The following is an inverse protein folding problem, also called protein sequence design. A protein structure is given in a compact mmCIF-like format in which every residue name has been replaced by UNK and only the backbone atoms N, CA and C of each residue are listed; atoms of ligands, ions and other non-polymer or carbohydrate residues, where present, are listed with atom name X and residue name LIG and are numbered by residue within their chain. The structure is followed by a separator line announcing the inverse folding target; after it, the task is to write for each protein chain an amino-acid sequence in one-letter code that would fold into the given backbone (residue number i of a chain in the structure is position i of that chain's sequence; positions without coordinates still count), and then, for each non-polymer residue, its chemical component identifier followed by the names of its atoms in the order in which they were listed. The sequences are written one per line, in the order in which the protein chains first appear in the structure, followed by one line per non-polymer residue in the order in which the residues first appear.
data_IF_652824602943
#
_entry.id   IF_652824602943
#
_cell.length_a   1.000
_cell.length_b   1.000
_cell.length_c   1.000
_cell.angle_alpha   90.00
_cell.angle_beta   90.00
_cell.angle_gamma   90.00
#
_symmetry.space_group_name_H-M   'P 1'
#
loop_
_entity.id
_entity.type
_entity.pdbx_description
1 polymer ?
#
# COMPACT_ATOMS: atom_id res chain seq x y z
N UNK A 1 43.17 46.84 7.78
CA UNK A 1 42.52 45.25 8.10
C UNK A 1 40.88 45.54 7.87
N UNK A 2 40.33 44.58 6.76
CA UNK A 2 39.41 44.59 6.28
C UNK A 2 38.37 43.67 7.20
N UNK A 3 37.59 43.63 7.63
CA UNK A 3 36.69 42.75 8.30
C UNK A 3 35.95 41.67 7.57
N UNK A 4 35.55 40.21 8.00
CA UNK A 4 35.05 39.80 6.62
C UNK A 4 33.68 39.83 7.02
N UNK A 5 32.94 40.05 5.46
CA UNK A 5 31.75 40.68 5.31
C UNK A 5 30.81 38.93 5.52
N UNK A 6 30.80 38.55 6.82
CA UNK A 6 30.09 37.22 7.89
C UNK A 6 28.10 37.87 7.79
N UNK A 7 27.82 38.50 7.26
CA UNK A 7 26.40 39.42 7.50
C UNK A 7 25.30 39.04 6.62
N UNK A 8 25.73 38.83 4.99
CA UNK A 8 24.40 38.02 4.37
C UNK A 8 24.62 36.87 4.05
N UNK A 9 25.54 35.71 4.51
CA UNK A 9 25.39 34.96 3.73
C UNK A 9 25.09 33.33 4.98
N UNK A 10 25.57 34.17 6.76
CA UNK A 10 25.48 32.97 7.65
C UNK A 10 24.42 33.51 7.88
N UNK A 11 23.91 34.50 7.41
CA UNK A 11 21.74 34.43 7.85
C UNK A 11 21.10 33.65 6.42
N UNK A 12 21.45 33.37 5.54
CA UNK A 12 21.05 32.46 4.20
C UNK A 12 21.07 31.09 5.03
N UNK A 13 22.09 30.94 5.29
CA UNK A 13 22.56 29.74 5.70
C UNK A 13 21.41 29.31 6.93
N UNK A 14 21.19 30.45 7.77
CA UNK A 14 20.87 30.09 9.06
C UNK A 14 19.21 30.05 8.35
N UNK A 15 18.19 30.42 8.33
CA UNK A 15 17.47 30.78 7.27
C UNK A 15 16.87 29.32 6.45
N UNK A 16 17.73 29.32 5.60
CA UNK A 16 17.57 27.70 4.99
C UNK A 16 17.51 26.64 5.85
N UNK A 17 18.36 26.38 7.15
CA UNK A 17 18.46 25.60 7.91
C UNK A 17 17.12 25.37 8.20
N UNK A 18 16.93 26.63 9.35
CA UNK A 18 15.76 26.90 10.15
C UNK A 18 14.09 26.81 9.06
N UNK A 19 14.17 26.70 7.77
CA UNK A 19 12.94 26.84 6.56
C UNK A 19 12.83 24.94 7.09
N UNK A 20 14.37 24.48 6.33
CA UNK A 20 14.28 22.58 6.79
C UNK A 20 13.75 22.33 7.85
N UNK A 21 14.17 22.45 8.99
CA UNK A 21 13.83 21.72 10.73
C UNK A 21 12.37 22.20 10.70
N UNK A 22 11.58 22.94 10.26
CA UNK A 22 10.29 23.50 9.99
C UNK A 22 9.26 22.70 9.39
N UNK A 23 9.79 22.52 8.33
CA UNK A 23 9.33 21.16 7.26
C UNK A 23 9.45 19.90 7.64
N UNK A 24 10.88 19.52 8.34
CA UNK A 24 10.96 18.35 8.88
C UNK A 24 9.96 17.92 10.27
N UNK A 25 10.24 18.91 11.48
CA UNK A 25 9.31 19.24 11.93
C UNK A 25 7.68 18.98 12.09
N UNK A 26 7.42 19.80 10.67
CA UNK A 26 5.64 19.37 10.28
C UNK A 26 5.15 18.06 9.37
N UNK A 27 6.49 17.44 9.02
CA UNK A 27 6.64 16.48 8.28
C UNK A 27 6.27 14.84 9.09
N UNK A 28 7.08 15.41 10.78
CA UNK A 28 7.44 14.65 11.58
C UNK A 28 5.89 14.63 12.40
N UNK A 29 5.44 15.83 12.48
CA UNK A 29 4.30 16.38 13.32
C UNK A 29 2.82 15.34 12.98
N UNK A 30 3.29 14.92 11.07
CA UNK A 30 1.29 14.77 10.46
C UNK A 30 2.16 13.35 10.30
N UNK A 31 3.55 12.98 10.45
CA UNK A 31 3.69 11.39 10.88
C UNK A 31 2.78 10.93 12.26
N UNK A 32 3.26 11.70 13.47
CA UNK A 32 2.64 11.58 14.69
C UNK A 32 1.29 11.45 14.82
N UNK A 33 0.96 12.19 14.06
CA UNK A 33 -0.80 12.46 13.56
C UNK A 33 -1.39 11.50 13.37
N UNK A 34 -0.86 10.41 12.19
CA UNK A 34 -1.36 9.59 11.25
C UNK A 34 -1.77 10.24 9.98
N UNK A 35 -1.50 10.82 9.80
CA UNK A 35 -1.88 11.70 8.37
C UNK A 35 -0.86 11.39 7.32
N UNK A 36 0.39 10.81 7.56
CA UNK A 36 1.47 10.27 6.70
C UNK A 36 2.08 9.16 7.05
N UNK A 37 2.04 8.20 6.02
CA UNK A 37 2.70 7.21 6.24
C UNK A 37 4.08 6.94 5.28
N UNK A 38 4.94 5.75 5.48
CA UNK A 38 5.97 5.79 4.55
C UNK A 38 5.90 5.21 3.19
N UNK A 39 6.22 6.04 1.97
CA UNK A 39 5.53 5.39 0.95
C UNK A 39 5.79 3.87 0.55
N UNK A 40 6.99 3.89 0.64
CA UNK A 40 7.86 2.34 0.60
C UNK A 40 7.00 1.28 1.29
N UNK A 41 6.27 1.37 2.57
CA UNK A 41 5.38 0.50 3.21
C UNK A 41 4.48 0.42 2.70
N UNK A 42 3.38 1.48 1.98
CA UNK A 42 2.34 1.35 1.45
C UNK A 42 2.69 0.46 -0.33
N UNK A 43 3.85 0.76 -0.76
CA UNK A 43 4.12 0.33 -1.84
C UNK A 43 4.06 -1.26 -2.00
N UNK A 44 4.99 -1.95 -1.13
CA UNK A 44 5.25 -3.05 -0.66
C UNK A 44 3.88 -3.53 -0.10
N UNK A 45 3.04 -3.16 0.24
CA UNK A 45 1.97 -3.45 1.00
C UNK A 45 0.86 -4.03 -0.32
N UNK A 46 0.78 -3.27 -1.09
CA UNK A 46 -0.23 -2.91 -2.32
C UNK A 46 0.16 -3.64 -3.27
N UNK A 47 2.09 -3.78 -3.44
CA UNK A 47 2.63 -5.18 -4.18
C UNK A 47 1.94 -6.75 -3.89
N UNK A 48 2.16 -6.69 -2.43
CA UNK A 48 1.86 -7.82 -1.88
C UNK A 48 0.84 -8.46 -1.97
N UNK A 49 -0.65 -7.46 -1.64
CA UNK A 49 -1.87 -7.42 -2.21
C UNK A 49 -2.23 -7.62 -3.15
N UNK A 50 -1.77 -7.20 -4.38
CA UNK A 50 -2.03 -7.55 -6.08
C UNK A 50 -1.69 -9.27 -6.28
N UNK A 51 0.01 -9.61 -5.67
CA UNK A 51 0.64 -10.75 -5.23
C UNK A 51 -0.75 -11.65 -4.91
N UNK A 52 -1.17 -11.72 -3.80
CA UNK A 52 -2.03 -12.25 -2.93
C UNK A 52 -3.43 -12.60 -3.73
N UNK A 53 -4.39 -11.75 -4.53
CA UNK A 53 -5.24 -11.35 -5.37
C UNK A 53 -4.90 -12.56 -6.58
N UNK A 54 -4.02 -12.40 -7.43
CA UNK A 54 -3.05 -13.10 -8.40
C UNK A 54 -3.33 -14.99 -8.13
N UNK A 55 -2.16 -14.88 -6.74
CA UNK A 55 -2.26 -16.34 -6.30
C UNK A 55 -3.21 -17.18 -6.03
N UNK A 56 -4.39 -16.51 -5.47
CA UNK A 56 -5.50 -17.14 -5.25
C UNK A 56 -6.42 -17.31 -6.45
N UNK A 57 -6.21 -16.42 -7.42
CA UNK A 57 -7.51 -16.83 -8.88
C UNK A 57 -6.97 -17.74 -9.50
N UNK A 58 -5.53 -17.93 -9.47
CA UNK A 58 -4.68 -18.53 -10.28
C UNK A 58 -4.78 -20.42 -9.64
N UNK A 59 -4.94 -19.94 -8.32
CA UNK A 59 -5.12 -21.08 -7.23
C UNK A 59 -6.95 -21.98 -7.74
N UNK A 60 -7.81 -20.89 -7.78
CA UNK A 60 -9.21 -21.63 -8.11
C UNK A 60 -8.76 -22.58 -9.23
N UNK A 61 -8.14 -22.17 -10.40
CA UNK A 61 -8.31 -22.70 -12.04
C UNK A 61 -7.89 -24.50 -11.64
N UNK A 62 -7.68 -25.13 -11.39
CA UNK A 62 -7.09 -26.26 -11.53
C UNK A 62 -8.36 -27.31 -10.31
N UNK A 63 -8.75 -26.47 -9.25
CA UNK A 63 -10.09 -27.13 -8.16
C UNK A 63 -11.22 -26.81 -9.35
N UNK A 64 -11.44 -25.84 -10.16
CA UNK A 64 -12.91 -25.34 -10.66
C UNK A 64 -12.99 -26.43 -12.36
N UNK A 65 -11.46 -26.51 -12.95
CA UNK A 65 -11.04 -27.74 -13.78
C UNK A 65 -12.30 -28.54 -14.30
N UNK A 66 -11.67 -29.42 -13.06
CA UNK A 66 -12.92 -31.17 -13.07
C UNK A 66 -14.34 -30.56 -12.57
N UNK A 67 -14.67 -29.47 -11.93
CA UNK A 67 -16.16 -29.49 -11.58
C UNK A 67 -16.89 -29.04 -12.80
N UNK A 68 -16.11 -27.88 -13.65
CA UNK A 68 -16.87 -27.22 -14.79
C UNK A 68 -17.11 -28.14 -15.99
N UNK A 69 -15.57 -29.69 -15.74
CA UNK A 69 -15.61 -30.42 -17.60
C UNK A 69 -17.17 -31.40 -16.80
N UNK A 70 -17.44 -31.25 -15.72
CA UNK A 70 -18.63 -32.39 -15.31
C UNK A 70 -20.24 -31.79 -15.50
N UNK A 71 -20.12 -30.04 -16.02
CA UNK A 71 -21.53 -29.47 -16.26
C UNK A 71 -21.57 -28.92 -17.82
N UNK A 72 -23.14 -29.07 -17.76
CA UNK A 72 -23.72 -28.99 -19.08
C UNK A 72 -24.49 -28.04 -19.16
N UNK A 73 -24.97 -27.31 -18.53
CA UNK A 73 -25.88 -26.48 -18.49
C UNK A 73 -25.19 -25.03 -18.24
N UNK A 74 -25.13 -23.85 -19.35
CA UNK A 74 -24.25 -22.63 -19.17
C UNK A 74 -24.58 -21.66 -17.63
N UNK A 75 -26.17 -21.91 -17.37
CA UNK A 75 -26.02 -20.94 -16.86
C UNK A 75 -25.98 -21.44 -14.89
N UNK A 76 -26.03 -22.81 -14.97
CA UNK A 76 -24.93 -23.48 -13.64
C UNK A 76 -23.64 -23.18 -13.66
N UNK A 77 -22.98 -23.28 -14.72
CA UNK A 77 -21.85 -22.70 -14.70
C UNK A 77 -21.07 -21.48 -14.56
N UNK A 78 -22.03 -20.47 -14.96
CA UNK A 78 -21.76 -18.87 -14.77
C UNK A 78 -22.32 -18.84 -13.50
N UNK A 79 -23.07 -19.43 -12.41
CA UNK A 79 -23.77 -19.51 -11.43
C UNK A 79 -22.49 -19.93 -10.48
N UNK A 80 -22.10 -20.88 -10.75
CA UNK A 80 -20.19 -21.04 -9.85
C UNK A 80 -19.45 -20.56 -10.08
N UNK A 81 -19.34 -20.32 -11.39
CA UNK A 81 -17.85 -19.48 -11.63
C UNK A 81 -18.22 -18.21 -10.39
N UNK A 82 -19.46 -17.50 -10.67
CA UNK A 82 -19.27 -15.79 -10.06
C UNK A 82 -19.71 -16.46 -8.68
N UNK A 83 -19.78 -17.79 -8.08
CA UNK A 83 -19.59 -17.82 -6.95
C UNK A 83 -18.48 -18.25 -6.34
N UNK A 84 -17.32 -18.84 -6.89
CA UNK A 84 -16.04 -18.91 -7.00
C UNK A 84 -15.24 -17.53 -6.42
N UNK A 85 -15.53 -16.85 -7.61
CA UNK A 85 -15.07 -15.58 -8.22
C UNK A 85 -15.19 -14.49 -6.83
N UNK A 86 -16.65 -14.65 -6.22
CA UNK A 86 -16.77 -13.61 -4.92
C UNK A 86 -15.97 -13.89 -4.01
N UNK A 87 -16.07 -15.88 -3.05
CA UNK A 87 -15.95 -16.24 -2.42
C UNK A 87 -14.03 -15.81 -2.54
N UNK A 88 -13.62 -15.46 -3.37
CA UNK A 88 -11.78 -15.74 -3.43
C UNK A 88 -11.63 -13.71 -3.35
N UNK A 89 -12.34 -13.08 -4.16
CA UNK A 89 -12.30 -12.07 -4.10
C UNK A 89 -12.81 -11.53 -2.57
N UNK A 90 -13.56 -12.26 -1.58
CA UNK A 90 -13.52 -11.78 -0.27
C UNK A 90 -12.92 -12.11 0.80
N UNK A 91 -12.20 -13.21 0.13
CA UNK A 91 -10.92 -13.95 0.88
C UNK A 91 -9.69 -12.91 0.76
N UNK A 92 -9.18 -12.57 -0.79
CA UNK A 92 -8.48 -11.75 -0.86
C UNK A 92 -8.62 -10.24 0.27
N UNK A 93 -9.68 -9.56 0.04
CA UNK A 93 -10.01 -8.48 0.76
C UNK A 93 -9.41 -8.63 2.13
N UNK A 94 -9.86 -9.87 2.67
CA UNK A 94 -10.02 -9.80 4.08
C UNK A 94 -8.53 -9.77 4.32
N UNK A 95 -7.49 -10.58 3.85
CA UNK A 95 -6.39 -11.10 4.17
C UNK A 95 -5.72 -9.86 3.53
N UNK A 96 -5.60 -8.81 2.55
CA UNK A 96 -5.26 -7.86 2.00
C UNK A 96 -4.94 -6.45 2.64
N UNK A 97 -6.28 -6.57 3.91
CA UNK A 97 -7.22 -5.36 4.67
C UNK A 97 -5.93 -5.39 5.97
N UNK A 98 -5.86 -6.83 6.39
CA UNK A 98 -4.92 -6.98 7.45
C UNK A 98 -3.55 -6.63 7.49
N UNK A 99 -3.59 -7.40 6.02
CA UNK A 99 -1.70 -6.61 5.74
C UNK A 99 -1.56 -5.09 5.64
N UNK A 100 -2.63 -4.30 4.65
CA UNK A 100 -2.08 -2.96 4.80
C UNK A 100 -2.22 -2.42 5.91
N UNK A 101 -2.99 -2.65 6.82
CA UNK A 101 -3.31 -1.56 7.97
C UNK A 101 -1.88 -2.13 9.11
N UNK A 102 -1.63 -3.06 9.09
CA UNK A 102 -0.50 -3.60 9.87
C UNK A 102 0.70 -2.63 8.99
N UNK A 103 1.22 -2.41 7.65
CA UNK A 103 2.06 -1.88 6.74
C UNK A 103 2.06 -0.78 7.25
N UNK A 104 0.74 0.35 7.57
CA UNK A 104 0.37 1.71 7.95
C UNK A 104 0.52 1.81 9.50
N UNK A 105 0.84 1.07 9.99
CA UNK A 105 0.80 1.45 11.68
C UNK A 105 2.30 0.72 12.18
N UNK A 106 2.75 0.21 11.88
CA UNK A 106 4.20 -0.44 11.64
C UNK A 106 5.04 0.65 11.61
N UNK A 107 6.25 1.20 12.84
CA UNK A 107 6.86 2.29 12.85
C UNK A 107 8.42 2.32 12.23
#
# INVERSE_FOLDING_TARGET
MQPPSKGPDFQKSRAHREYYLGQLAEAEFHKVQGNLVAREAVSKAAFTAGRTVRDLMFGLSPQLAPELAAMTDPWQIEKHLTGAFRRVFEDAARMTTADLEHAMTEK
#
